data_IF_971224536881
#
_entry.id   IF_971224536881
#
_cell.length_a   1.000
_cell.length_b   1.000
_cell.length_c   1.000
_cell.angle_alpha   90.00
_cell.angle_beta   90.00
_cell.angle_gamma   90.00
#
_symmetry.space_group_name_H-M   'P 1'
#
loop_
_entity.id
_entity.type
_entity.pdbx_description
1 polymer ?
#
# COMPACT_ATOMS: atom_id res chain seq x y z
N UNK A 1 -3.83 -15.12 -18.08
CA UNK A 1 -3.81 -14.79 -16.82
C UNK A 1 -2.02 -14.47 -16.93
N UNK A 2 -2.35 -13.02 -15.78
CA UNK A 2 -0.75 -12.19 -15.85
C UNK A 2 -0.02 -13.37 -14.92
N UNK A 3 1.20 -13.42 -14.61
CA UNK A 3 2.10 -14.40 -14.04
C UNK A 3 2.34 -13.12 -12.98
N UNK A 4 2.74 -14.20 -11.86
CA UNK A 4 2.81 -13.25 -10.55
C UNK A 4 4.20 -11.95 -10.54
N UNK A 5 5.21 -12.01 -11.48
CA UNK A 5 6.51 -10.78 -11.99
C UNK A 5 5.02 -9.57 -12.07
N UNK A 6 4.08 -9.82 -13.44
CA UNK A 6 3.31 -8.80 -14.26
C UNK A 6 2.19 -8.27 -12.93
N UNK A 7 1.64 -9.00 -12.18
CA UNK A 7 1.17 -8.38 -11.20
C UNK A 7 1.66 -7.80 -10.40
N UNK A 8 2.97 -8.21 -9.50
CA UNK A 8 4.26 -7.56 -8.90
C UNK A 8 4.33 -5.86 -9.18
N UNK A 9 4.54 -5.75 -10.88
CA UNK A 9 5.06 -4.69 -11.37
C UNK A 9 3.36 -3.70 -11.25
N UNK A 10 2.34 -4.31 -12.04
CA UNK A 10 0.96 -3.63 -11.75
C UNK A 10 0.22 -2.86 -10.45
N UNK A 11 1.05 -3.79 -9.70
CA UNK A 11 0.45 -3.61 -8.28
C UNK A 11 1.89 -2.20 -7.67
N UNK A 12 2.55 -2.35 -7.98
CA UNK A 12 3.63 -1.12 -7.57
C UNK A 12 3.29 0.12 -8.26
N UNK A 13 3.05 0.10 -9.81
CA UNK A 13 2.29 1.04 -10.46
C UNK A 13 1.02 1.80 -10.00
N UNK A 14 -0.02 1.18 -9.81
CA UNK A 14 -1.01 1.48 -9.03
C UNK A 14 -0.51 1.85 -8.09
N UNK A 15 0.14 1.58 -6.96
CA UNK A 15 0.69 2.30 -5.75
C UNK A 15 1.32 3.33 -5.81
N UNK A 16 2.08 3.79 -6.77
CA UNK A 16 2.77 4.77 -6.94
C UNK A 16 1.49 6.33 -7.66
N UNK A 17 0.87 5.63 -8.10
CA UNK A 17 -0.03 6.56 -8.84
C UNK A 17 -1.30 7.03 -7.72
N UNK A 18 -1.59 6.03 -7.09
CA UNK A 18 -2.97 5.79 -6.55
C UNK A 18 -2.89 6.35 -4.50
N UNK A 19 -1.56 5.66 -4.30
CA UNK A 19 -0.97 6.24 -3.24
C UNK A 19 -1.44 5.67 -2.07
N UNK A 20 -2.98 5.77 -1.32
CA UNK A 20 -3.63 5.70 -0.22
C UNK A 20 -3.83 4.22 -0.15
N UNK A 21 -2.74 3.65 1.27
CA UNK A 21 -3.18 2.27 1.50
C UNK A 21 -3.94 2.22 3.25
N UNK A 22 -4.41 1.30 3.24
CA UNK A 22 -5.17 1.07 4.90
C UNK A 22 -4.36 0.36 5.70
N UNK A 23 -3.75 0.96 6.33
CA UNK A 23 -2.54 0.49 7.24
C UNK A 23 -3.03 -0.26 8.67
N UNK A 24 -2.59 -1.39 9.20
CA UNK A 24 -2.91 -1.42 10.70
C UNK A 24 -1.94 -2.52 11.03
N UNK A 25 -1.75 -2.60 12.55
CA UNK A 25 -1.00 -3.25 13.10
C UNK A 25 -1.65 -4.65 13.70
N UNK A 26 -0.70 -6.01 13.16
CA UNK A 26 -1.65 -7.24 13.63
C UNK A 26 -1.31 -7.10 15.37
N UNK A 27 -2.54 -7.47 15.77
CA UNK A 27 -2.81 -7.88 16.87
C UNK A 27 -3.01 -6.88 18.16
N UNK A 28 -2.83 -5.58 17.27
CA UNK A 28 -2.98 -3.73 17.93
C UNK A 28 -4.59 -3.59 17.46
N UNK A 29 -5.21 -2.86 18.88
CA UNK A 29 -6.93 -1.78 18.10
C UNK A 29 -7.20 -3.09 17.31
N UNK A 30 -7.34 -4.71 17.58
CA UNK A 30 -8.39 -5.06 16.82
C UNK A 30 -7.82 -5.09 15.19
N UNK A 31 -6.77 -5.03 14.74
CA UNK A 31 -5.56 -4.70 13.38
C UNK A 31 -6.56 -3.78 13.13
N UNK A 32 -6.99 -2.54 13.57
CA UNK A 32 -7.81 -1.54 13.24
C UNK A 32 -6.73 -0.77 12.18
N UNK A 33 -7.42 -0.86 10.67
CA UNK A 33 -6.49 0.21 9.82
C UNK A 33 -7.37 1.28 9.45
N UNK A 34 -6.17 2.18 9.07
CA UNK A 34 -6.73 3.43 8.99
C UNK A 34 -5.45 4.00 6.90
N UNK A 35 -6.43 4.88 6.66
CA UNK A 35 -5.94 5.23 5.80
C UNK A 35 -4.65 6.47 5.62
N UNK A 36 -3.70 5.62 5.29
CA UNK A 36 -1.87 6.29 5.06
C UNK A 36 -1.77 6.30 3.73
N UNK A 37 -1.19 7.74 3.46
CA UNK A 37 -0.89 8.00 1.79
C UNK A 37 0.73 7.66 1.84
N UNK A 38 1.25 6.10 0.81
CA UNK A 38 1.89 5.63 1.15
C UNK A 38 3.20 6.50 -0.33
N UNK A 39 4.31 6.44 0.07
CA UNK A 39 5.57 7.13 -0.88
C UNK A 39 6.28 6.24 -1.14
N UNK A 40 7.26 6.60 -2.35
CA UNK A 40 8.49 5.31 -2.58
C UNK A 40 9.42 5.92 -3.17
N UNK A 41 10.56 5.79 -2.64
CA UNK A 41 11.71 6.63 -3.61
C UNK A 41 11.90 6.12 -4.78
N UNK A 42 11.56 4.98 -5.42
CA UNK A 42 11.86 4.40 -6.65
C UNK A 42 10.23 3.79 -7.06
N UNK A 43 10.85 2.48 -7.78
CA UNK A 43 9.94 2.33 -8.32
C UNK A 43 9.01 1.22 -7.35
N UNK A 44 9.61 0.45 -6.62
CA UNK A 44 9.36 -0.49 -5.09
C UNK A 44 10.08 -0.35 -3.77
N UNK A 45 9.24 -1.12 -3.29
CA UNK A 45 9.36 -0.56 -1.61
C UNK A 45 10.84 -0.63 -1.37
N UNK A 46 11.19 -0.28 -0.03
CA UNK A 46 10.53 0.12 1.09
C UNK A 46 9.07 0.95 0.79
N UNK A 47 7.93 0.92 1.48
CA UNK A 47 6.88 1.81 0.98
C UNK A 47 7.06 2.99 2.51
N UNK A 48 6.90 4.22 2.31
CA UNK A 48 6.75 5.20 3.37
C UNK A 48 5.47 5.54 3.53
N UNK A 49 5.65 6.02 5.28
CA UNK A 49 4.37 6.89 5.19
C UNK A 49 4.63 8.20 6.52
N UNK A 50 4.18 9.28 5.79
CA UNK A 50 4.35 10.13 7.00
C UNK A 50 3.83 10.23 8.04
N UNK A 51 3.73 10.28 8.97
CA UNK A 51 2.92 10.89 10.07
C UNK A 51 3.66 11.45 11.40
N UNK A 52 2.78 12.08 12.30
CA UNK A 52 3.17 12.42 13.77
C UNK A 52 3.53 11.50 14.93
N UNK A 53 4.18 11.89 15.48
CA UNK A 53 4.84 10.95 16.96
C UNK A 53 3.48 10.75 17.76
N UNK A 54 2.44 11.60 17.72
CA UNK A 54 1.04 11.68 18.90
C UNK A 54 0.32 9.88 17.53
N UNK A 55 0.43 9.96 16.44
CA UNK A 55 -0.49 8.36 15.82
C UNK A 55 -0.09 7.35 16.66
N UNK A 56 -1.42 6.63 16.96
CA UNK A 56 -1.52 5.24 17.56
C UNK A 56 -0.68 4.94 17.10
N UNK A 57 -0.50 3.87 15.57
CA UNK A 57 0.33 3.30 14.85
C UNK A 57 1.81 3.34 15.72
N UNK A 58 2.49 4.59 15.93
CA UNK A 58 3.66 5.08 16.08
C UNK A 58 3.47 4.34 17.70
N UNK A 59 2.46 4.80 18.48
CA UNK A 59 2.89 4.67 20.33
C UNK A 59 2.58 2.91 20.34
N UNK A 60 2.06 2.21 19.32
CA UNK A 60 1.90 0.82 19.84
C UNK A 60 3.31 0.26 19.00
N UNK A 61 4.05 0.26 18.35
CA UNK A 61 5.08 0.19 17.66
C UNK A 61 6.28 -0.66 18.59
N UNK A 62 6.36 -1.80 18.18
CA UNK A 62 7.58 -2.27 19.21
C UNK A 62 8.49 -2.32 17.95
N UNK A 63 9.94 -3.38 18.51
CA UNK A 63 11.17 -3.35 17.43
C UNK A 63 10.80 -4.55 16.19
N UNK A 64 9.51 -5.32 16.40
CA UNK A 64 9.47 -6.71 15.42
C UNK A 64 8.01 -6.37 14.70
N UNK A 65 7.57 -5.35 15.18
CA UNK A 65 5.85 -4.84 14.88
C UNK A 65 5.78 -5.55 13.63
N UNK A 66 4.25 -6.49 13.28
CA UNK A 66 4.02 -6.82 12.22
C UNK A 66 2.71 -5.44 11.65
N UNK A 67 2.74 -5.58 10.29
CA UNK A 67 1.54 -5.01 9.54
C UNK A 67 0.97 -5.56 9.00
N UNK A 68 -0.56 -5.07 8.35
CA UNK A 68 -0.88 -5.61 7.38
C UNK A 68 -1.42 -4.47 6.94
N UNK A 69 -1.09 -4.01 5.18
CA UNK A 69 -1.32 -3.18 4.46
C UNK A 69 -2.56 -3.34 3.64
N UNK A 70 -4.18 -2.96 3.49
CA UNK A 70 -4.57 -3.35 2.25
C UNK A 70 -4.55 -1.92 0.87
N UNK A 71 -4.87 -2.19 -0.35
CA UNK A 71 -4.89 -1.11 -1.18
C UNK A 71 -5.67 -1.70 -2.03
N UNK A 72 -6.52 -0.85 -2.60
CA UNK A 72 -7.41 -0.54 -3.93
C UNK A 72 -7.29 0.34 -4.97
N UNK A 73 -6.96 -0.18 -5.92
CA UNK A 73 -6.55 0.94 -7.71
C UNK A 73 -7.76 2.04 -7.29
N UNK A 74 -7.39 2.70 -7.76
CA UNK A 74 -8.64 4.47 -7.75
C UNK A 74 -9.85 3.44 -8.83
N UNK A 75 -8.99 2.90 -9.80
CA UNK A 75 -10.03 2.70 -10.96
C UNK A 75 -10.31 0.82 -10.78
N UNK A 76 -11.00 0.24 -9.12
CA UNK A 76 -10.99 -0.52 -8.70
C UNK A 76 -10.83 -1.78 -9.38
N UNK A 77 -9.63 -1.98 -10.58
CA UNK A 77 -9.20 -2.98 -11.42
C UNK A 77 -7.47 -3.84 -10.80
N UNK A 78 -7.58 -3.57 -9.37
CA UNK A 78 -6.45 -4.32 -8.57
C UNK A 78 -7.06 -3.93 -7.17
N UNK A 79 -6.30 -5.15 -6.68
CA UNK A 79 -6.81 -4.95 -4.86
C UNK A 79 -5.72 -5.70 -4.45
N UNK A 80 -5.09 -5.10 -3.54
CA UNK A 80 -4.31 -6.39 -2.58
C UNK A 80 -4.09 -6.17 -1.11
N UNK A 81 -3.76 -7.03 -0.46
CA UNK A 81 -3.43 -7.64 0.96
C UNK A 81 -2.08 -7.91 1.21
N UNK A 82 -1.07 -6.75 1.58
CA UNK A 82 -0.07 -6.99 1.65
C UNK A 82 0.43 -7.05 3.59
N UNK A 83 1.04 -7.84 3.17
CA UNK A 83 1.76 -8.14 4.44
C UNK A 83 3.71 -7.88 4.69
N UNK A 84 4.04 -7.70 5.94
CA UNK A 84 5.29 -6.92 6.15
C UNK A 84 5.54 -6.08 8.06
N UNK A 85 6.82 -5.87 7.69
CA UNK A 85 7.25 -5.30 8.87
C UNK A 85 7.16 -3.63 8.93
N UNK A 86 6.37 -3.12 10.04
CA UNK A 86 6.22 -1.80 9.89
C UNK A 86 7.21 -1.16 11.28
N UNK A 87 8.09 -0.03 11.24
CA UNK A 87 9.09 0.43 11.87
C UNK A 87 9.50 2.29 11.49
N UNK A 88 10.04 2.43 12.77
CA UNK A 88 9.90 4.55 12.82
C UNK A 88 11.46 4.16 12.16
N UNK A 89 11.40 4.79 10.79
CA UNK A 89 12.49 5.25 10.30
C UNK A 89 12.93 6.93 10.12
N UNK A 90 13.04 7.63 10.90
CA UNK A 90 13.20 9.20 10.93
C UNK A 90 14.81 9.29 10.23
N UNK A 91 15.03 8.76 9.09
CA UNK A 91 16.16 8.67 8.68
C UNK A 91 16.47 10.49 8.00
N UNK A 92 17.27 11.66 8.16
CA UNK A 92 17.11 13.10 7.57
C UNK A 92 17.16 12.79 5.97
N UNK A 93 17.72 12.07 5.33
CA UNK A 93 18.23 11.49 3.99
C UNK A 93 16.87 11.56 3.15
N UNK A 94 16.39 10.42 3.41
CA UNK A 94 14.88 9.71 2.84
C UNK A 94 13.93 10.95 3.22
N UNK A 95 13.52 11.46 4.57
CA UNK A 95 12.77 12.42 4.73
C UNK A 95 12.91 13.71 3.54
N UNK A 96 14.30 13.69 2.88
CA UNK A 96 14.68 15.19 2.43
C UNK A 96 14.49 14.79 0.68
N UNK A 97 14.60 13.10 0.66
CA UNK A 97 13.92 12.71 -0.96
C UNK A 97 12.79 12.94 -1.24
N UNK A 98 11.76 12.50 0.01
CA UNK A 98 10.14 12.14 0.01
C UNK A 98 10.15 13.52 -0.02
N UNK A 99 10.14 14.64 0.29
CA UNK A 99 9.85 15.63 1.03
C UNK A 99 9.24 16.15 -0.29
N UNK A 100 7.82 16.70 -0.31
CA UNK A 100 7.29 17.51 -1.02
C UNK A 100 6.14 18.59 -0.65
N UNK A 101 5.25 19.43 -1.42
CA UNK A 101 4.38 20.43 -0.93
C UNK A 101 2.99 20.16 -0.16
N UNK A 102 2.81 18.94 -0.62
CA UNK A 102 1.68 18.28 0.34
C UNK A 102 1.91 17.85 1.91
N UNK A 103 3.22 16.92 1.55
CA UNK A 103 3.38 16.85 3.30
C UNK A 103 3.90 18.26 3.76
N UNK A 104 4.38 18.93 3.07
CA UNK A 104 4.88 19.78 4.13
C UNK A 104 3.55 20.97 4.85
N UNK A 105 2.46 21.08 4.45
CA UNK A 105 1.30 21.16 4.59
C UNK A 105 0.93 20.54 5.86
N UNK A 106 1.34 19.83 6.18
CA UNK A 106 0.98 19.10 7.58
C UNK A 106 2.08 19.32 9.09
N UNK A 107 3.29 20.33 8.60
CA UNK A 107 3.84 20.17 9.52
C UNK A 107 4.35 21.79 9.90
N UNK A 108 4.25 22.02 10.32
CA UNK A 108 4.69 23.48 10.97
C UNK A 108 5.80 24.27 10.71
N UNK A 109 6.61 23.41 11.43
CA UNK A 109 7.89 23.13 11.77
C UNK A 109 8.81 22.40 10.27
N UNK A 110 8.41 22.17 9.41
CA UNK A 110 8.95 21.89 7.98
C UNK A 110 9.30 20.26 8.58
N UNK A 111 10.69 20.25 8.00
CA UNK A 111 11.19 18.42 8.09
C UNK A 111 11.79 18.62 9.19
N UNK A 112 12.43 20.02 10.53
CA UNK A 112 12.59 19.76 11.67
C UNK A 112 11.00 19.68 12.92
N UNK A 113 10.20 19.83 12.31
CA UNK A 113 8.89 19.36 12.79
C UNK A 113 9.34 18.10 13.99
N UNK A 114 9.42 18.48 15.56
CA UNK A 114 9.42 17.44 16.43
C UNK A 114 8.51 16.56 16.78
N UNK A 115 7.20 16.84 15.76
CA UNK A 115 6.51 15.90 15.90
C UNK A 115 6.78 14.90 14.36
N UNK A 116 7.18 15.30 13.71
CA UNK A 116 7.28 14.42 12.01
C UNK A 116 7.92 13.67 12.51
N UNK A 117 7.47 12.15 12.00
CA UNK A 117 7.71 11.29 12.03
C UNK A 117 7.65 10.17 10.76
N UNK A 118 8.36 9.63 10.68
CA UNK A 118 8.58 8.92 8.81
C UNK A 118 8.43 7.37 9.34
N UNK A 119 7.13 6.66 8.92
CA UNK A 119 7.23 5.10 9.44
C UNK A 119 7.77 4.46 7.81
N UNK A 120 8.32 3.05 7.98
CA UNK A 120 8.99 2.41 6.96
C UNK A 120 8.45 0.94 7.18
N UNK A 121 7.57 0.80 6.28
CA UNK A 121 6.96 -0.47 5.73
C UNK A 121 7.30 -1.39 4.85
N UNK A 122 8.36 -2.37 4.99
CA UNK A 122 9.22 -3.59 4.64
C UNK A 122 8.07 -4.18 4.00
N UNK A 123 7.34 -4.38 2.57
CA UNK A 123 6.66 -5.26 2.30
C UNK A 123 6.92 -6.65 1.61
N UNK A 124 7.05 -7.73 2.20
CA UNK A 124 7.58 -9.08 2.04
C UNK A 124 6.61 -9.55 0.84
N UNK A 125 5.42 -9.75 1.10
CA UNK A 125 4.06 -10.36 0.56
C UNK A 125 2.96 -10.01 0.46
N UNK A 126 1.94 -9.77 -0.85
CA UNK A 126 0.82 -9.32 -1.18
C UNK A 126 0.04 -10.49 -1.57
N UNK A 127 -0.78 -10.75 -1.18
CA UNK A 127 -2.12 -11.45 -2.44
C UNK A 127 -2.77 -10.29 -3.40
N UNK A 128 -2.24 -10.56 -4.25
CA UNK A 128 -3.19 -9.29 -5.40
C UNK A 128 -4.64 -10.05 -5.82
N UNK A 129 -5.52 -9.37 -6.20
CA UNK A 129 -6.85 -9.72 -6.85
C UNK A 129 -6.91 -8.80 -8.32
N UNK A 130 -6.75 -9.58 -9.11
CA UNK A 130 -7.20 -8.20 -10.43
C UNK A 130 -9.01 -8.34 -10.84
N UNK A 131 -9.72 -7.04 -11.35
CA UNK A 131 -10.95 -6.82 -11.27
C UNK A 131 -11.03 -6.53 -12.72
N UNK A 132 -10.14 -6.72 -13.97
CA UNK A 132 -10.22 -6.55 -15.36
C UNK A 132 -11.81 -6.89 -16.03
N UNK A 133 -12.23 -7.87 -15.43
CA UNK A 133 -13.21 -8.36 -15.35
C UNK A 133 -14.45 -7.42 -15.85
N UNK A 134 -14.61 -6.13 -15.58
CA UNK A 134 -15.91 -5.76 -15.09
C UNK A 134 -16.51 -5.40 -16.40
N UNK A 135 -15.49 -4.69 -17.14
CA UNK A 135 -16.10 -3.82 -18.72
C UNK A 135 -16.26 -5.19 -19.85
N UNK A 136 -15.29 -6.12 -19.97
CA UNK A 136 -15.16 -7.34 -20.72
C UNK A 136 -16.18 -8.55 -20.53
N UNK A 137 -16.64 -8.29 -18.79
CA UNK A 137 -18.12 -9.40 -18.23
C UNK A 137 -19.40 -8.43 -19.05
N UNK A 138 -19.24 -7.23 -18.93
CA UNK A 138 -20.18 -6.66 -19.37
C UNK A 138 -20.64 -7.10 -20.79
N UNK A 139 -19.84 -6.60 -21.92
CA UNK A 139 -19.63 -6.85 -23.29
C UNK A 139 -19.92 -8.36 -23.68
N UNK A 140 -19.13 -9.51 -22.96
CA UNK A 140 -19.31 -11.09 -22.56
C UNK A 140 -20.56 -11.01 -22.29
N UNK A 141 -21.31 -10.64 -21.42
CA UNK A 141 -23.66 -10.94 -21.03
C UNK A 141 -23.79 -10.30 -22.14
N UNK A 142 -23.26 -9.18 -22.64
CA UNK A 142 -24.39 -8.75 -23.75
C UNK A 142 -24.21 -9.40 -24.89
N UNK A 143 -23.18 -9.93 -25.01
CA UNK A 143 -22.76 -11.17 -26.29
C UNK A 143 -23.26 -12.99 -26.05
N UNK A 144 -23.88 -12.82 -25.10
CA UNK A 144 -24.49 -14.19 -23.79
C UNK A 144 -23.67 -15.08 -23.60
N UNK A 145 -22.50 -14.86 -23.67
CA UNK A 145 -21.14 -15.54 -22.82
C UNK A 145 -21.31 -15.75 -21.14
N UNK A 146 -20.86 -16.60 -20.55
CA UNK A 146 -20.93 -16.98 -19.55
C UNK A 146 -19.48 -16.23 -18.45
N UNK A 147 -19.64 -15.37 -17.76
CA UNK A 147 -18.54 -14.80 -17.55
C UNK A 147 -17.69 -15.72 -16.41
N UNK A 148 -18.22 -16.45 -16.09
CA UNK A 148 -17.64 -17.46 -14.12
C UNK A 148 -16.84 -18.11 -14.82
N UNK A 149 -16.37 -19.19 -16.16
CA UNK A 149 -15.16 -19.31 -16.34
C UNK A 149 -13.85 -18.57 -16.27
N UNK A 150 -13.71 -17.24 -15.95
CA UNK A 150 -12.48 -16.98 -16.29
C UNK A 150 -12.12 -16.31 -14.64
N UNK A 151 -13.31 -16.16 -13.16
CA UNK A 151 -12.87 -15.85 -12.37
C UNK A 151 -12.07 -16.43 -11.46
N UNK A 152 -11.76 -18.03 -11.52
CA UNK A 152 -10.69 -18.42 -10.56
C UNK A 152 -9.76 -18.26 -10.74
N UNK A 153 -8.85 -17.49 -11.54
CA UNK A 153 -7.20 -17.56 -11.98
C UNK A 153 -7.02 -15.88 -11.71
N UNK A 154 -8.31 -14.50 -10.84
CA UNK A 154 -7.74 -13.55 -11.08
C UNK A 154 -6.70 -13.30 -9.46
N UNK A 155 -6.68 -14.68 -8.49
CA UNK A 155 -5.64 -13.94 -7.60
C UNK A 155 -4.46 -15.03 -7.60
N UNK A 156 -3.62 -14.08 -6.87
CA UNK A 156 -2.28 -14.40 -6.53
C UNK A 156 -1.47 -14.54 -5.71
N UNK A 157 -0.82 -14.97 -4.72
CA UNK A 157 0.26 -14.94 -3.39
C UNK A 157 1.70 -14.55 -4.51
N UNK A 158 1.89 -13.04 -4.13
CA UNK A 158 3.33 -12.57 -4.66
C UNK A 158 4.47 -12.23 -3.78
N UNK A 159 5.73 -12.18 -3.72
CA UNK A 159 7.11 -12.12 -3.08
C UNK A 159 6.96 -10.44 -3.73
N UNK A 160 6.90 -9.75 -3.23
CA UNK A 160 7.11 -8.26 -3.14
C UNK A 160 8.67 -7.61 -3.12
N UNK A 161 9.81 -9.06 -2.57
CA UNK A 161 11.22 -8.27 -2.79
C UNK A 161 11.83 -8.63 -3.72
#
# INVERSE_FOLDING_TARGET
MPTAPELREKFWKSLKSDMTMMLGLVGVEESHTRPMTAQLEGDHGPIYFFTSTENSLVQNLQSESRAVATFAAKGNDLFAAVHGGLTVFNDRETIDRLWNRFVAAWFEGGKDDPKLTLLRFDAERAEIWLNESSLLAGVKMLLGVDPKEDYKDDVAEVRLT
#
